data_IF_403267601406
#
_entry.id   IF_403267601406
#
_cell.length_a   1.000
_cell.length_b   1.000
_cell.length_c   1.000
_cell.angle_alpha   90.00
_cell.angle_beta   90.00
_cell.angle_gamma   90.00
#
_symmetry.space_group_name_H-M   'P 1'
#
loop_
_entity.id
_entity.type
_entity.pdbx_description
1 polymer ?
#
# COMPACT_ATOMS: atom_id res chain seq x y z
N UNK A 1 -10.11 -20.48 6.32
CA UNK A 1 -10.79 -18.92 6.12
C UNK A 1 -9.95 -18.11 6.26
N UNK A 2 -9.46 -17.48 5.37
CA UNK A 2 -9.97 -17.15 4.29
C UNK A 2 -8.89 -16.23 3.61
N UNK A 3 -8.27 -16.90 2.05
CA UNK A 3 -7.67 -16.57 1.58
C UNK A 3 -8.16 -15.51 0.14
N UNK A 4 -8.63 -14.29 0.83
CA UNK A 4 -9.05 -12.94 -0.18
C UNK A 4 -7.62 -12.08 -0.23
N UNK A 5 -7.07 -12.55 -1.89
CA UNK A 5 -5.87 -11.88 -1.98
C UNK A 5 -6.43 -10.77 -2.63
N UNK A 6 -6.79 -9.42 -2.07
CA UNK A 6 -6.43 -8.42 -2.12
C UNK A 6 -5.75 -8.08 -3.58
N UNK A 7 -6.35 -7.45 -4.28
CA UNK A 7 -5.48 -7.27 -5.49
C UNK A 7 -4.60 -5.80 -5.31
N UNK A 8 -3.31 -6.13 -4.14
CA UNK A 8 -2.60 -5.06 -3.43
C UNK A 8 -1.45 -4.99 -4.78
N UNK A 9 -1.69 -3.42 -5.57
CA UNK A 9 -0.62 -3.47 -6.62
C UNK A 9 0.53 -3.16 -5.42
N UNK A 10 2.10 -3.58 -6.68
CA UNK A 10 3.37 -3.55 -5.52
C UNK A 10 4.01 -2.91 -6.53
N UNK A 11 4.03 -1.30 -6.59
CA UNK A 11 5.09 -0.48 -6.86
C UNK A 11 6.21 0.06 -6.55
N UNK A 12 7.31 0.74 -6.97
CA UNK A 12 8.37 1.08 -6.65
C UNK A 12 8.38 2.25 -6.11
N UNK A 13 8.84 2.37 -4.50
CA UNK A 13 8.79 3.80 -3.90
C UNK A 13 9.13 4.88 -4.65
N UNK A 14 8.08 5.57 -4.89
CA UNK A 14 8.60 7.06 -6.05
C UNK A 14 9.18 7.82 -5.03
N UNK A 15 10.10 8.18 -5.13
CA UNK A 15 10.82 9.67 -4.58
C UNK A 15 10.16 10.59 -5.16
N UNK A 16 9.03 11.35 -4.34
CA UNK A 16 8.59 12.38 -4.33
C UNK A 16 6.84 12.58 -3.97
N UNK A 17 6.35 13.06 -4.15
CA UNK A 17 4.72 13.46 -3.94
C UNK A 17 4.54 11.89 -4.18
N UNK A 18 3.92 11.16 -3.34
CA UNK A 18 2.86 9.88 -3.31
C UNK A 18 1.68 10.15 -4.22
N UNK A 19 1.60 9.00 -5.43
CA UNK A 19 0.18 9.56 -6.35
C UNK A 19 -0.06 8.23 -6.79
N UNK A 20 -1.62 7.94 -6.92
CA UNK A 20 -2.01 6.48 -7.10
C UNK A 20 -1.81 6.09 -8.18
N UNK A 21 -0.83 4.91 -8.53
CA UNK A 21 -0.81 4.41 -9.51
C UNK A 21 -1.85 4.16 -10.65
N UNK A 22 -2.69 3.78 -9.81
CA UNK A 22 -4.69 3.91 -10.81
C UNK A 22 -5.15 4.58 -11.10
N UNK A 23 -5.31 5.86 -10.86
CA UNK A 23 -5.93 7.15 -11.28
C UNK A 23 -4.94 8.40 -10.99
N UNK A 24 -4.01 8.43 -10.98
CA UNK A 24 -3.03 9.45 -10.84
C UNK A 24 -2.81 10.55 -9.64
N UNK A 25 -4.02 10.30 -8.33
CA UNK A 25 -4.37 11.06 -7.61
C UNK A 25 -2.77 11.60 -6.86
N UNK A 26 -2.91 12.48 -7.05
CA UNK A 26 -1.36 12.78 -6.03
C UNK A 26 -2.02 14.31 -4.66
N UNK A 27 -3.33 13.67 -3.96
CA UNK A 27 -3.49 14.43 -3.11
C UNK A 27 -3.23 13.46 -1.80
N UNK A 28 -2.21 13.48 -1.07
CA UNK A 28 -2.13 12.85 0.38
C UNK A 28 -3.32 12.89 1.19
N UNK A 29 -4.41 13.86 1.85
CA UNK A 29 -5.59 13.43 1.85
C UNK A 29 -6.81 12.29 1.57
N UNK A 30 -6.02 11.89 -0.07
CA UNK A 30 -6.67 10.90 -0.54
C UNK A 30 -5.88 9.89 -0.28
N UNK A 31 -5.04 9.60 0.17
CA UNK A 31 -4.02 8.41 0.48
C UNK A 31 -4.39 7.87 1.73
N UNK A 32 -4.87 6.88 2.07
CA UNK A 32 -4.69 6.35 3.43
C UNK A 32 -3.52 5.44 3.34
N UNK A 33 -2.36 5.69 4.44
CA UNK A 33 -1.70 4.79 4.71
C UNK A 33 -1.85 3.42 5.89
N UNK A 34 -2.02 2.13 5.98
CA UNK A 34 -2.49 1.45 6.49
C UNK A 34 -1.55 -0.03 6.79
N UNK A 35 -1.82 -0.54 8.17
CA UNK A 35 -0.46 -1.51 7.93
C UNK A 35 -1.64 -2.56 7.19
N UNK A 36 -0.24 -3.30 6.59
CA UNK A 36 -0.65 -4.78 6.00
C UNK A 36 -0.65 -6.03 6.59
N UNK A 37 -1.29 -6.66 7.86
CA UNK A 37 -1.09 -7.50 8.67
C UNK A 37 -0.95 -8.85 8.03
N UNK A 38 -1.38 -8.77 6.91
CA UNK A 38 -1.39 -10.23 5.87
C UNK A 38 0.61 -10.12 5.39
N UNK A 39 0.96 -9.45 5.04
CA UNK A 39 2.69 -9.42 5.06
C UNK A 39 3.37 -8.86 6.28
N UNK A 40 3.99 -10.25 6.61
CA UNK A 40 5.02 -9.94 7.84
C UNK A 40 6.04 -9.83 7.16
N UNK A 41 7.05 -8.51 7.24
CA UNK A 41 8.46 -8.31 6.83
C UNK A 41 9.42 -8.85 7.62
N UNK A 42 8.89 -8.98 8.96
CA UNK A 42 10.14 -9.42 10.06
C UNK A 42 8.80 -10.34 11.02
N UNK A 43 9.50 -11.30 11.27
CA UNK A 43 8.66 -11.97 12.69
C UNK A 43 9.03 -11.84 13.67
N UNK A 44 10.33 -10.98 14.02
CA UNK A 44 10.62 -10.91 15.56
C UNK A 44 11.87 -9.56 15.68
N UNK A 45 11.52 -8.60 15.87
CA UNK A 45 10.27 -8.12 15.98
C UNK A 45 9.59 -7.66 15.44
N UNK A 46 8.12 -7.83 15.36
CA UNK A 46 6.90 -8.41 14.36
C UNK A 46 6.81 -7.16 13.91
N UNK A 47 7.40 -7.13 12.40
CA UNK A 47 6.82 -5.68 11.59
C UNK A 47 6.14 -5.88 10.19
N UNK A 48 4.66 -5.57 10.08
CA UNK A 48 3.99 -5.85 9.10
C UNK A 48 4.28 -4.64 8.15
N UNK A 49 4.26 -4.95 7.04
CA UNK A 49 4.03 -4.05 5.97
C UNK A 49 2.93 -3.20 5.63
N UNK A 50 3.69 -2.19 5.10
CA UNK A 50 2.91 -1.08 4.84
C UNK A 50 1.52 -1.01 3.79
N UNK A 51 0.72 -0.61 3.47
CA UNK A 51 -0.32 -0.68 2.15
C UNK A 51 -0.88 0.76 2.21
N UNK A 52 -1.17 1.19 0.84
CA UNK A 52 -1.72 2.57 0.85
C UNK A 52 -2.94 2.03 0.23
N UNK A 53 -4.15 2.70 0.32
CA UNK A 53 -5.62 2.69 0.11
C UNK A 53 -5.82 4.33 -0.79
N UNK A 54 -6.46 4.39 -2.42
CA UNK A 54 -6.60 5.76 -2.68
C UNK A 54 -8.26 5.46 -2.32
N UNK A 55 -8.30 7.06 -1.79
CA UNK A 55 -9.91 7.53 -1.50
C UNK A 55 -10.79 8.12 -2.49
N UNK A 56 -10.36 8.13 -4.05
CA UNK A 56 -10.88 8.03 -5.12
C UNK A 56 -11.20 7.27 -5.85
N UNK A 57 -10.20 6.05 -6.26
CA UNK A 57 -10.77 4.99 -6.98
C UNK A 57 -10.89 3.76 -6.26
N UNK A 58 -10.47 3.59 -5.32
CA UNK A 58 -10.39 2.57 -4.44
C UNK A 58 -8.85 1.68 -4.61
N UNK A 59 -8.18 2.01 -5.07
CA UNK A 59 -6.72 1.25 -5.62
C UNK A 59 -6.21 1.53 -3.97
N UNK A 60 -5.56 0.01 -3.96
CA UNK A 60 -5.09 -0.95 -2.95
C UNK A 60 -3.42 -0.86 -3.74
N UNK A 61 -2.15 -0.38 -2.43
CA UNK A 61 -1.00 -0.81 -3.35
C UNK A 61 0.00 -0.68 -2.15
N UNK A 62 1.06 -1.12 -2.34
CA UNK A 62 2.10 -1.40 -1.30
C UNK A 62 3.47 -0.98 -1.92
N UNK A 63 4.46 0.13 -1.39
CA UNK A 63 5.72 0.53 -1.52
C UNK A 63 6.57 -0.54 -1.56
N UNK A 64 7.40 -0.74 -2.13
CA UNK A 64 8.44 -1.89 -1.83
C UNK A 64 9.53 -1.09 -1.79
N UNK A 65 10.72 -0.95 -0.82
CA UNK A 65 12.06 -0.56 -1.12
C UNK A 65 12.69 -1.32 -1.40
N UNK A 66 13.56 -1.33 -2.69
CA UNK A 66 14.20 -2.91 -2.74
C UNK A 66 15.55 -2.84 -1.69
#
# INVERSE_FOLDING_TARGET
MGEEADDILTIEKTEGRRKCPSCGEENPNMIHESVDKQTIIMDYPRVYGKKFKCGNCGTLWREVSQ
#
